data_IF_810755862155
#
_entry.id   IF_810755862155
#
_cell.length_a   1.000
_cell.length_b   1.000
_cell.length_c   1.000
_cell.angle_alpha   90.00
_cell.angle_beta   90.00
_cell.angle_gamma   90.00
#
_symmetry.space_group_name_H-M   'P 1'
#
loop_
_entity.id
_entity.type
_entity.pdbx_description
1 polymer ?
#
# COMPACT_ATOMS: atom_id res chain seq x y z
N UNK A 1 -9.81 -13.89 12.09
CA UNK A 1 -10.18 -12.12 12.55
C UNK A 1 -10.56 -11.60 10.84
N UNK A 2 -11.91 -11.64 11.11
CA UNK A 2 -12.63 -10.47 9.57
C UNK A 2 -11.70 -8.98 9.89
N UNK A 3 -10.88 -8.93 9.71
CA UNK A 3 -10.30 -7.40 9.55
C UNK A 3 -10.63 -6.67 8.55
N UNK A 4 -11.84 -6.75 7.35
CA UNK A 4 -11.63 -6.15 6.63
C UNK A 4 -13.08 -6.15 5.64
N UNK A 5 -14.01 -6.16 6.56
CA UNK A 5 -15.26 -5.55 6.12
C UNK A 5 -15.80 -4.61 5.92
N UNK A 6 -15.61 -3.43 4.94
CA UNK A 6 -15.79 -2.23 4.69
C UNK A 6 -17.67 -2.17 4.80
N UNK A 7 -18.06 -1.45 5.65
CA UNK A 7 -19.77 -1.58 5.38
C UNK A 7 -20.07 -0.29 3.93
N UNK A 8 -20.98 -0.63 3.16
CA UNK A 8 -21.41 -0.22 1.93
C UNK A 8 -22.50 1.20 2.39
N UNK A 9 -21.70 2.03 2.14
CA UNK A 9 -22.88 3.07 1.80
C UNK A 9 -24.34 2.84 1.11
N UNK A 10 -25.02 2.92 1.55
CA UNK A 10 -26.70 2.65 1.44
C UNK A 10 -27.00 3.63 0.31
N UNK A 11 -26.62 4.84 0.09
CA UNK A 11 -26.86 5.65 -0.71
C UNK A 11 -25.87 5.93 -1.63
N UNK A 12 -24.57 5.97 -1.58
CA UNK A 12 -23.54 6.17 -2.50
C UNK A 12 -23.07 4.95 -2.93
N UNK A 13 -23.27 3.55 -2.50
CA UNK A 13 -22.69 2.15 -3.13
C UNK A 13 -21.01 2.09 -2.54
N UNK A 14 -20.61 3.52 -2.09
CA UNK A 14 -19.17 3.51 -2.00
C UNK A 14 -18.52 2.38 -0.31
N UNK A 15 -17.71 1.72 -0.25
CA UNK A 15 -17.36 1.45 1.27
C UNK A 15 -16.94 2.38 1.71
N UNK A 16 -17.73 2.56 2.95
CA UNK A 16 -17.03 3.43 4.40
C UNK A 16 -15.96 3.20 4.70
N UNK A 17 -15.01 3.64 4.74
CA UNK A 17 -13.70 3.50 4.93
C UNK A 17 -13.82 3.80 6.93
N UNK A 18 -14.30 3.45 7.23
CA UNK A 18 -14.35 4.07 9.11
C UNK A 18 -13.25 3.06 9.47
N UNK A 19 -12.57 2.51 9.22
CA UNK A 19 -11.40 1.76 9.56
C UNK A 19 -10.14 1.88 9.22
N UNK A 20 -9.41 2.89 9.30
CA UNK A 20 -8.17 3.38 9.20
C UNK A 20 -7.19 2.07 10.34
N UNK A 21 -7.45 1.16 9.70
CA UNK A 21 -6.65 -0.17 10.19
C UNK A 21 -4.72 0.26 9.80
N UNK A 22 -4.44 0.98 8.89
CA UNK A 22 -3.47 1.25 8.48
C UNK A 22 -2.75 2.66 8.50
N UNK A 23 -1.84 3.08 8.43
CA UNK A 23 -1.05 4.26 8.63
C UNK A 23 -0.75 4.28 7.34
N UNK A 24 -0.36 5.05 6.10
CA UNK A 24 0.43 4.33 5.03
C UNK A 24 1.77 5.61 5.21
N UNK A 25 2.64 4.92 4.89
CA UNK A 25 3.73 5.40 4.80
C UNK A 25 5.19 5.26 3.88
N UNK A 26 4.55 4.87 3.13
CA UNK A 26 4.59 5.04 1.60
C UNK A 26 3.68 5.49 0.47
N UNK A 27 3.42 7.24 -0.13
CA UNK A 27 3.11 7.46 -0.38
C UNK A 27 2.58 7.19 -1.93
N UNK A 28 4.06 7.49 -3.05
CA UNK A 28 4.62 6.90 -4.02
C UNK A 28 5.20 5.85 -3.68
N UNK A 29 5.51 4.64 -4.67
CA UNK A 29 6.63 3.36 -4.00
C UNK A 29 7.73 3.77 -4.03
N UNK A 30 8.43 3.45 -3.39
CA UNK A 30 10.13 3.31 -3.36
C UNK A 30 10.32 2.76 -4.30
N UNK A 31 11.76 2.91 -5.53
CA UNK A 31 12.14 2.40 -6.74
C UNK A 31 13.55 1.96 -5.97
N UNK A 32 14.43 1.18 -6.61
CA UNK A 32 15.96 0.55 -6.96
C UNK A 32 16.30 2.21 -7.33
N UNK A 33 17.64 1.83 -6.50
CA UNK A 33 18.59 3.36 -7.15
C UNK A 33 19.51 2.83 -8.48
N UNK A 34 20.05 3.63 -9.09
CA UNK A 34 21.10 3.05 -10.20
C UNK A 34 22.04 2.11 -9.56
N UNK A 35 22.62 1.96 -8.37
CA UNK A 35 24.12 1.07 -8.02
C UNK A 35 23.16 0.14 -7.81
N UNK A 36 21.97 -0.19 -7.47
CA UNK A 36 21.49 -1.37 -6.77
C UNK A 36 21.04 -1.97 -8.20
N UNK A 37 20.73 -1.48 -9.01
CA UNK A 37 20.18 -1.97 -10.81
C UNK A 37 21.39 -2.24 -11.30
N UNK A 38 22.54 -1.96 -11.51
CA UNK A 38 23.83 -2.21 -11.63
C UNK A 38 23.90 -3.80 -11.20
N UNK A 39 24.55 -3.88 -9.46
CA UNK A 39 24.88 -5.28 -9.13
C UNK A 39 23.51 -6.26 -9.06
N UNK A 40 22.27 -5.75 -8.97
CA UNK A 40 21.01 -6.61 -9.38
C UNK A 40 19.99 -6.24 -10.12
N UNK A 41 20.08 -6.35 -11.68
CA UNK A 41 19.35 -6.08 -12.77
C UNK A 41 17.87 -6.54 -12.56
N UNK A 42 18.05 -7.53 -12.16
CA UNK A 42 16.05 -8.07 -11.17
C UNK A 42 15.73 -7.06 -10.72
N UNK A 43 16.10 -6.01 -10.19
CA UNK A 43 15.23 -4.98 -9.40
C UNK A 43 14.77 -4.31 -9.95
N UNK A 44 15.15 -3.85 -11.02
CA UNK A 44 14.62 -3.10 -12.57
C UNK A 44 12.66 -2.46 -11.88
N UNK A 45 12.09 -3.64 -12.09
CA UNK A 45 10.90 -3.45 -11.78
C UNK A 45 10.10 -3.72 -10.47
N UNK A 46 10.92 -3.68 -9.26
CA UNK A 46 10.78 -3.38 -7.93
C UNK A 46 10.15 -2.16 -7.48
N UNK A 47 8.97 -2.45 -6.56
CA UNK A 47 8.06 -0.88 -6.04
C UNK A 47 7.76 -1.83 -4.85
N UNK A 48 9.06 -0.86 -3.55
CA UNK A 48 8.57 -0.82 -2.26
C UNK A 48 7.32 0.10 -1.96
N UNK A 49 6.57 -0.89 -0.88
CA UNK A 49 5.04 -0.38 -0.23
C UNK A 49 4.85 -0.35 0.96
N UNK A 50 5.18 0.50 1.71
CA UNK A 50 4.81 0.22 3.27
C UNK A 50 3.76 0.89 4.39
N UNK A 51 3.15 0.04 5.19
CA UNK A 51 2.51 0.85 5.67
C UNK A 51 2.33 0.31 6.92
N UNK A 52 2.09 0.79 8.41
CA UNK A 52 2.09 0.54 9.92
C UNK A 52 0.66 0.61 10.27
N UNK A 53 0.41 -0.63 11.13
CA UNK A 53 -0.73 -0.65 11.88
C UNK A 53 -0.96 0.15 13.05
N UNK A 54 -2.25 0.66 12.66
CA UNK A 54 -2.91 1.54 13.60
C UNK A 54 -3.24 0.74 14.94
#
# INVERSE_FOLDING_TARGET
RHLAQGEIDPVTGRPQSERRLIEILTRKPVRPTGAELAVNPRSRSARLRAAKRL
#
